data_IF_655495554360
#
_entry.id   IF_655495554360
#
_cell.length_a   1.000
_cell.length_b   1.000
_cell.length_c   1.000
_cell.angle_alpha   90.00
_cell.angle_beta   90.00
_cell.angle_gamma   90.00
#
_symmetry.space_group_name_H-M   'P 1'
#
loop_
_entity.id
_entity.type
_entity.pdbx_description
1 polymer ?
#
# COMPACT_ATOMS: atom_id res chain seq x y z
N UNK A 1 3.89 14.63 -12.25
CA UNK A 1 3.30 13.51 -11.18
C UNK A 1 3.02 12.27 -11.53
N UNK A 2 3.75 11.12 -10.46
CA UNK A 2 4.06 10.00 -11.93
C UNK A 2 2.89 9.52 -11.66
N UNK A 3 2.54 8.43 -12.50
CA UNK A 3 1.39 7.66 -12.07
C UNK A 3 1.58 6.53 -11.08
N UNK A 4 0.84 5.43 -11.02
CA UNK A 4 1.15 4.52 -9.74
C UNK A 4 1.92 3.36 -10.59
N UNK A 5 1.82 2.80 -12.34
CA UNK A 5 2.68 1.74 -12.84
C UNK A 5 3.68 2.37 -13.11
N UNK A 6 3.98 3.53 -13.02
CA UNK A 6 5.55 4.04 -13.25
C UNK A 6 6.38 4.03 -11.48
N UNK A 7 5.88 5.13 -11.11
CA UNK A 7 6.02 4.50 -9.23
C UNK A 7 6.55 2.61 -8.93
N UNK A 8 5.64 1.80 -9.80
CA UNK A 8 5.86 0.46 -9.17
C UNK A 8 7.03 -0.17 -10.41
N UNK A 9 7.14 0.36 -11.71
CA UNK A 9 7.98 -0.05 -11.92
C UNK A 9 9.28 0.20 -11.66
N UNK A 10 9.75 1.39 -11.49
CA UNK A 10 10.84 2.13 -11.00
C UNK A 10 11.07 1.47 -9.51
N UNK A 11 9.84 0.99 -8.97
CA UNK A 11 10.48 0.04 -7.39
C UNK A 11 10.95 -1.32 -7.91
N UNK A 12 10.69 -2.44 -9.33
CA UNK A 12 11.14 -3.01 -9.20
C UNK A 12 12.84 -3.03 -10.04
N UNK A 13 13.47 -4.25 -9.90
CA UNK A 13 14.84 -4.01 -11.10
C UNK A 13 14.55 -3.84 -12.17
N UNK A 14 15.23 -2.99 -13.19
CA UNK A 14 15.02 -2.62 -14.53
C UNK A 14 15.81 -2.14 -15.16
N UNK A 15 15.72 -2.24 -16.57
CA UNK A 15 17.14 -1.56 -17.21
C UNK A 15 16.60 -0.23 -17.63
N UNK A 16 17.52 0.95 -17.44
CA UNK A 16 17.39 2.66 -17.72
C UNK A 16 19.07 3.03 -18.15
N UNK A 17 18.55 3.88 -19.06
CA UNK A 17 19.89 4.85 -19.51
C UNK A 17 21.04 5.06 -18.05
N UNK A 18 22.01 4.79 -18.49
CA UNK A 18 22.88 5.61 -17.29
C UNK A 18 23.48 7.17 -17.91
N UNK A 19 23.65 7.82 -17.12
CA UNK A 19 23.59 9.42 -17.37
C UNK A 19 25.16 9.50 -17.00
N UNK A 20 26.05 8.78 -16.63
CA UNK A 20 27.39 9.01 -16.75
C UNK A 20 27.92 8.85 -18.50
N UNK A 21 27.25 7.20 -18.67
CA UNK A 21 28.27 6.71 -19.77
C UNK A 21 27.06 6.80 -20.94
N UNK A 22 26.21 6.83 -20.93
CA UNK A 22 24.88 6.59 -21.70
C UNK A 22 24.22 5.19 -22.14
N UNK A 23 24.87 4.25 -21.69
CA UNK A 23 24.72 3.01 -21.56
C UNK A 23 23.48 2.43 -21.04
N UNK A 24 22.58 1.82 -21.64
CA UNK A 24 21.82 0.76 -20.71
C UNK A 24 22.28 0.27 -19.58
N UNK A 25 21.72 0.48 -18.56
CA UNK A 25 22.61 -0.34 -17.20
C UNK A 25 21.15 -1.01 -16.11
N UNK A 26 21.26 -2.44 -16.03
CA UNK A 26 20.51 -2.71 -14.64
C UNK A 26 20.39 -1.27 -13.62
N UNK A 27 19.25 -0.93 -13.35
CA UNK A 27 18.43 -0.12 -11.72
C UNK A 27 18.37 -0.65 -10.78
N UNK A 28 19.51 -0.58 -9.48
CA UNK A 28 19.55 -1.43 -8.30
C UNK A 28 18.40 -0.60 -7.71
N UNK A 29 17.48 -1.49 -6.92
CA UNK A 29 16.54 -1.84 -6.25
C UNK A 29 16.32 -0.58 -5.15
N UNK A 30 15.15 -0.17 -5.12
CA UNK A 30 14.61 1.56 -4.51
C UNK A 30 14.71 0.36 -2.54
N UNK A 31 15.97 1.00 -1.61
CA UNK A 31 16.07 0.25 -0.52
C UNK A 31 15.41 1.62 0.51
N UNK A 32 14.05 1.72 0.82
CA UNK A 32 13.32 2.68 1.55
C UNK A 32 13.03 3.98 1.12
N UNK A 33 13.63 4.88 1.67
CA UNK A 33 13.59 6.44 0.94
C UNK A 33 14.93 6.63 0.15
N UNK A 34 15.87 5.79 -0.27
CA UNK A 34 16.90 5.75 -0.87
C UNK A 34 17.32 5.31 -2.02
N UNK A 35 17.46 5.60 -3.46
CA UNK A 35 17.26 4.72 -4.96
C UNK A 35 18.83 4.44 -4.77
N UNK A 36 19.21 3.14 -4.89
CA UNK A 36 20.70 2.88 -5.21
C UNK A 36 20.96 2.61 -6.47
N UNK A 37 21.55 3.42 -7.30
CA UNK A 37 21.38 3.06 -8.87
C UNK A 37 23.00 2.93 -8.85
N UNK A 38 23.25 1.48 -9.89
CA UNK A 38 24.82 1.51 -9.94
C UNK A 38 24.89 0.68 -11.38
N UNK A 39 25.93 1.31 -12.13
CA UNK A 39 25.78 1.30 -13.45
C UNK A 39 27.02 -0.35 -13.77
N UNK A 40 26.22 -1.02 -14.57
CA UNK A 40 26.61 -2.25 -14.42
C UNK A 40 28.14 -2.08 -15.50
N UNK A 41 28.34 -1.24 -16.36
CA UNK A 41 29.22 -0.89 -17.76
C UNK A 41 30.06 -0.08 -16.93
N UNK A 42 29.73 1.52 -16.22
CA UNK A 42 30.76 1.93 -15.62
C UNK A 42 31.10 2.08 -13.90
N UNK A 43 30.21 1.09 -13.31
CA UNK A 43 30.15 1.16 -11.83
C UNK A 43 30.24 2.65 -11.34
N UNK A 44 29.96 3.63 -11.70
CA UNK A 44 29.42 4.55 -11.00
C UNK A 44 27.79 3.97 -10.39
N UNK A 45 27.73 5.02 -9.10
CA UNK A 45 26.92 4.69 -7.93
C UNK A 45 26.32 5.61 -7.56
N UNK A 46 24.53 5.96 -7.69
CA UNK A 46 24.09 7.15 -7.26
C UNK A 46 23.22 6.89 -5.97
N UNK A 47 23.39 7.29 -5.14
CA UNK A 47 22.54 7.50 -4.07
C UNK A 47 21.70 8.39 -3.72
N UNK A 48 20.46 8.55 -4.50
CA UNK A 48 20.03 9.41 -4.01
C UNK A 48 18.88 9.53 -3.31
N UNK A 49 19.09 10.38 -1.79
CA UNK A 49 18.17 10.12 -1.14
C UNK A 49 16.86 11.46 -1.21
N UNK A 50 15.87 10.78 -1.56
CA UNK A 50 14.89 11.63 -1.86
C UNK A 50 14.54 11.85 -4.01
N UNK A 51 13.27 11.89 -3.71
CA UNK A 51 13.00 11.55 -5.23
C UNK A 51 11.74 10.86 -5.88
N UNK A 52 11.46 9.72 -5.03
CA UNK A 52 10.40 8.91 -5.41
C UNK A 52 9.34 9.19 -5.20
N UNK A 53 7.71 9.47 -6.20
CA UNK A 53 6.96 9.81 -6.02
C UNK A 53 6.06 8.39 -5.21
N UNK A 54 5.79 9.24 -4.11
CA UNK A 54 4.36 8.73 -3.30
C UNK A 54 3.50 8.83 -3.66
N UNK A 55 3.01 8.47 -5.01
CA UNK A 55 1.81 8.62 -5.92
C UNK A 55 0.23 8.58 -5.03
N UNK A 56 0.96 7.47 -4.04
CA UNK A 56 -0.23 6.97 -3.07
C UNK A 56 0.07 7.34 -1.41
N UNK A 57 0.67 8.13 -0.97
CA UNK A 57 0.84 8.76 0.45
C UNK A 57 1.00 10.44 -0.18
N UNK A 58 -0.90 10.49 0.03
CA UNK A 58 -1.35 11.49 0.27
C UNK A 58 -2.57 11.67 1.57
N UNK A 59 -3.19 13.05 1.30
CA UNK A 59 -4.64 12.82 2.38
C UNK A 59 -5.83 12.21 1.78
N UNK A 60 -5.84 11.44 1.01
CA UNK A 60 -7.27 11.24 0.06
C UNK A 60 -7.55 9.84 1.28
N UNK A 61 -8.80 9.70 1.12
CA UNK A 61 -9.08 8.56 2.01
C UNK A 61 -10.10 7.74 1.00
N UNK A 62 -9.83 6.41 1.65
CA UNK A 62 -10.40 5.91 0.48
C UNK A 62 -11.56 4.64 1.81
N UNK A 63 -12.62 3.72 1.08
CA UNK A 63 -13.34 3.25 2.21
C UNK A 63 -13.26 1.80 1.75
N UNK A 64 -13.43 0.99 3.23
CA UNK A 64 -13.41 -0.05 3.38
C UNK A 64 -14.58 -0.64 3.83
N UNK A 65 -14.50 -1.54 3.52
CA UNK A 65 -16.25 -2.05 3.84
C UNK A 65 -16.35 -3.28 4.52
N UNK A 66 -16.63 -3.69 5.18
CA UNK A 66 -16.64 -5.26 6.46
C UNK A 66 -17.87 -5.61 6.44
N UNK A 67 -18.57 -6.91 6.26
CA UNK A 67 -19.89 -7.31 6.95
C UNK A 67 -19.30 -7.72 8.22
N UNK A 68 -20.30 -7.67 9.30
CA UNK A 68 -20.54 -8.18 10.53
C UNK A 68 -19.84 -9.71 11.02
N UNK A 69 -19.00 -9.65 11.60
CA UNK A 69 -18.22 -10.68 11.78
C UNK A 69 -19.30 -11.77 12.32
N UNK A 70 -18.56 -12.87 11.56
CA UNK A 70 -20.08 -14.30 11.98
C UNK A 70 -19.73 -15.09 13.52
N UNK A 71 -18.16 -14.99 14.09
CA UNK A 71 -17.60 -15.53 15.17
C UNK A 71 -16.87 -14.69 16.20
N UNK A 72 -16.89 -14.75 17.21
CA UNK A 72 -16.40 -14.62 18.64
C UNK A 72 -14.93 -14.17 18.45
N UNK A 73 -14.50 -15.04 17.86
CA UNK A 73 -12.82 -14.76 17.16
C UNK A 73 -12.57 -13.62 16.67
N UNK A 74 -13.51 -13.64 15.20
CA UNK A 74 -13.21 -12.52 14.29
C UNK A 74 -13.83 -11.18 14.94
N UNK A 75 -14.95 -10.69 16.22
CA UNK A 75 -14.53 -9.81 16.74
C UNK A 75 -13.90 -9.67 17.55
N UNK A 76 -13.26 -10.04 18.36
CA UNK A 76 -11.54 -10.04 18.77
C UNK A 76 -11.14 -9.43 17.94
N UNK A 77 -10.68 -10.02 16.97
CA UNK A 77 -9.75 -9.83 15.76
C UNK A 77 -10.06 -8.22 15.45
N UNK A 78 -11.11 -7.98 14.71
CA UNK A 78 -11.51 -7.02 14.35
C UNK A 78 -11.32 -5.88 15.43
N UNK A 79 -11.85 -5.98 16.55
CA UNK A 79 -11.41 -4.80 17.78
C UNK A 79 -10.62 -4.34 17.86
N UNK A 80 -9.36 -5.11 17.54
CA UNK A 80 -7.90 -4.69 17.83
C UNK A 80 -7.33 -4.10 16.68
N UNK A 81 -7.65 -4.31 15.69
CA UNK A 81 -7.42 -3.88 14.27
C UNK A 81 -7.98 -2.39 14.65
N UNK A 82 -9.10 -2.05 14.82
CA UNK A 82 -9.29 -0.86 14.58
C UNK A 82 -9.35 0.12 16.17
N UNK A 83 -8.32 -0.63 17.23
CA UNK A 83 -8.07 -0.08 18.56
C UNK A 83 -8.89 0.10 18.86
N UNK A 84 -10.46 -0.58 19.20
CA UNK A 84 -11.27 -0.35 20.33
C UNK A 84 -11.26 -1.23 21.05
N UNK A 85 -12.62 -1.72 21.66
CA UNK A 85 -12.98 -2.32 22.46
C UNK A 85 -14.29 -3.14 21.45
N UNK A 86 -14.18 -4.45 21.68
CA UNK A 86 -15.48 -5.05 21.12
C UNK A 86 -16.97 -4.92 21.33
N UNK A 87 -17.09 -4.33 22.66
CA UNK A 87 -18.50 -3.89 22.61
C UNK A 87 -18.95 -1.97 21.72
N UNK A 88 -17.95 -1.93 21.55
CA UNK A 88 -17.85 -0.83 21.18
C UNK A 88 -17.80 -1.34 19.22
N UNK A 89 -17.22 -1.97 19.22
CA UNK A 89 -17.16 -2.03 17.27
C UNK A 89 -18.36 -2.51 17.70
N UNK A 90 -18.86 -3.40 18.15
CA UNK A 90 -20.44 -4.31 18.04
C UNK A 90 -21.28 -2.65 17.83
N UNK A 91 -21.51 -2.19 18.49
CA UNK A 91 -22.61 -0.93 18.54
C UNK A 91 -22.40 -0.16 16.82
N UNK A 92 -21.27 -0.47 15.87
CA UNK A 92 -21.39 0.03 14.50
C UNK A 92 -22.34 -0.89 14.17
N UNK A 93 -22.79 -2.11 14.19
CA UNK A 93 -23.27 -3.12 13.44
C UNK A 93 -24.76 -3.12 14.41
N UNK A 94 -25.05 -2.43 15.27
CA UNK A 94 -26.32 -2.41 16.16
C UNK A 94 -27.57 -2.44 15.01
N UNK A 95 -27.87 -1.40 13.93
CA UNK A 95 -28.47 -0.87 13.05
C UNK A 95 -28.31 -1.22 11.72
N UNK A 96 -26.73 -2.09 11.23
CA UNK A 96 -26.16 -2.17 9.54
C UNK A 96 -25.72 -3.69 10.15
N UNK A 97 -25.87 -4.89 9.04
CA UNK A 97 -25.18 -5.83 8.60
C UNK A 97 -23.50 -5.49 8.41
N UNK A 98 -23.09 -3.90 8.10
CA UNK A 98 -21.77 -3.43 7.55
C UNK A 98 -21.73 -2.70 8.21
N UNK A 99 -20.09 -2.36 7.91
CA UNK A 99 -19.46 -1.12 8.42
C UNK A 99 -18.40 -0.47 7.48
N UNK A 100 -18.77 0.61 6.98
CA UNK A 100 -17.69 1.33 5.81
C UNK A 100 -16.58 2.39 6.94
N UNK A 101 -15.19 2.11 7.19
CA UNK A 101 -14.56 2.97 7.49
C UNK A 101 -13.92 3.68 6.06
N UNK A 102 -13.78 4.91 6.27
CA UNK A 102 -12.55 5.58 5.83
C UNK A 102 -11.37 5.92 5.75
N UNK A 103 -10.39 5.55 5.36
CA UNK A 103 -8.77 5.97 5.80
C UNK A 103 -7.95 6.34 5.09
N UNK A 104 -6.73 6.98 4.95
CA UNK A 104 -6.28 7.10 3.74
C UNK A 104 -5.29 5.73 3.51
N UNK A 105 -4.69 6.25 1.90
CA UNK A 105 -4.24 4.80 1.96
C UNK A 105 -3.40 4.46 2.01
N UNK A 106 -2.81 4.45 3.01
CA UNK A 106 -1.77 3.58 3.53
C UNK A 106 -2.21 3.16 4.74
N UNK A 107 -3.04 3.63 5.55
CA UNK A 107 -3.75 2.81 6.55
C UNK A 107 -4.88 2.00 6.11
N UNK A 108 -5.42 2.07 4.95
CA UNK A 108 -6.43 1.81 4.31
C UNK A 108 -5.65 -0.09 4.17
N UNK A 109 -4.79 0.13 3.06
CA UNK A 109 -3.80 -0.81 3.04
C UNK A 109 -3.55 -2.07 4.03
N UNK A 110 -3.24 -1.34 5.08
CA UNK A 110 -2.36 -1.99 6.55
C UNK A 110 -3.52 -2.75 6.53
N UNK A 111 -4.93 -1.84 6.96
CA UNK A 111 -6.15 -2.57 7.36
C UNK A 111 -6.54 -4.06 6.93
N UNK A 112 -6.71 -3.39 4.98
CA UNK A 112 -7.43 -4.88 4.70
C UNK A 112 -6.84 -5.42 4.41
N UNK A 113 -5.13 -5.99 4.49
CA UNK A 113 -4.62 -6.93 4.91
C UNK A 113 -4.34 -7.56 6.37
N UNK A 114 -5.01 -6.55 7.36
CA UNK A 114 -4.75 -7.46 8.40
C UNK A 114 -6.09 -7.88 8.84
N UNK A 115 -7.21 -7.49 8.10
CA UNK A 115 -8.28 -8.30 7.91
C UNK A 115 -8.22 -9.34 7.15
N UNK A 116 -7.48 -9.04 5.95
CA UNK A 116 -7.70 -10.67 5.25
C UNK A 116 -6.55 -11.82 6.40
N UNK A 117 -5.90 -11.24 6.65
CA UNK A 117 -4.78 -12.27 7.62
C UNK A 117 -5.72 -12.88 8.63
N UNK A 118 -6.66 -12.23 8.95
CA UNK A 118 -7.67 -12.82 10.29
C UNK A 118 -8.53 -13.09 9.71
N UNK A 119 -8.82 -13.36 8.30
CA UNK A 119 -9.62 -14.12 7.76
C UNK A 119 -11.21 -13.19 7.90
N UNK A 120 -11.05 -12.21 7.81
CA UNK A 120 -12.51 -11.50 7.93
C UNK A 120 -12.58 -11.10 6.60
N UNK A 121 -13.86 -10.51 5.75
CA UNK A 121 -14.58 -10.51 4.94
C UNK A 121 -14.12 -8.79 4.58
N UNK A 122 -13.52 -8.74 4.02
CA UNK A 122 -13.22 -7.05 3.73
C UNK A 122 -13.36 -6.90 2.50
N UNK A 123 -14.11 -5.59 1.94
CA UNK A 123 -14.06 -5.45 0.35
C UNK A 123 -13.67 -3.51 0.49
N UNK A 124 -12.70 -3.22 -0.71
CA UNK A 124 -12.06 -2.87 -0.68
C UNK A 124 -12.64 -1.33 -1.91
N UNK A 125 -13.20 -0.47 -1.29
CA UNK A 125 -13.60 0.69 -2.12
C UNK A 125 -12.92 0.74 -3.63
N UNK A 126 -14.09 0.53 -4.92
CA UNK A 126 -13.33 0.46 -6.22
C UNK A 126 -12.53 1.87 -6.82
N UNK A 127 -12.74 2.85 -5.85
CA UNK A 127 -11.43 3.91 -6.13
C UNK A 127 -10.36 3.80 -5.80
N UNK A 128 -10.30 3.07 -4.78
CA UNK A 128 -8.47 3.03 -4.23
C UNK A 128 -7.59 2.23 -5.35
N UNK A 129 -8.09 1.10 -6.04
CA UNK A 129 -7.72 0.43 -7.35
C UNK A 129 -7.85 1.23 -8.32
N UNK A 130 -8.67 1.99 -8.61
CA UNK A 130 -8.69 3.26 -9.50
C UNK A 130 -7.69 4.56 -9.80
N UNK A 131 -7.06 4.67 -8.55
CA UNK A 131 -6.46 5.64 -8.49
C UNK A 131 -5.29 5.05 -8.03
N UNK A 132 -4.69 3.89 -7.79
CA UNK A 132 -3.55 3.08 -7.58
C UNK A 132 -3.90 1.57 -7.85
N UNK A 133 -3.59 1.21 -8.94
CA UNK A 133 -3.99 -0.27 -9.40
C UNK A 133 -2.93 -1.30 -9.32
N UNK A 134 -1.59 -1.16 -8.60
CA UNK A 134 -0.72 -1.38 -7.97
C UNK A 134 -0.74 -1.41 -6.49
N UNK A 135 -1.40 -0.92 -5.92
CA UNK A 135 -1.27 -0.86 -4.42
C UNK A 135 -1.34 -1.76 -3.84
N UNK A 136 -2.12 -3.48 -4.21
CA UNK A 136 -2.10 -4.37 -3.53
C UNK A 136 -0.72 -4.75 -3.69
N UNK A 137 -0.11 -5.32 -4.77
CA UNK A 137 0.86 -5.98 -5.55
C UNK A 137 2.00 -5.09 -4.91
N UNK A 138 2.30 -3.80 -4.72
CA UNK A 138 3.39 -3.07 -4.40
C UNK A 138 4.56 -3.71 -3.39
N UNK A 139 5.78 -4.22 -3.99
CA UNK A 139 6.68 -4.52 -2.99
C UNK A 139 7.04 -3.77 -1.95
N UNK A 140 6.63 -2.68 -1.98
CA UNK A 140 7.29 -1.83 -1.01
C UNK A 140 6.25 -1.00 0.10
N UNK A 141 6.01 -1.71 1.13
CA UNK A 141 4.83 -1.41 2.20
C UNK A 141 6.31 -0.77 3.35
#
# INVERSE_FOLDING_TARGET
MFSCDECYEMRQPHTAKCPACGKDTFVGRIEGISSVWVCSNCKERVISAGGYPQGCHNEKEYSLVIEKPADKQKWVSLADILKKNVLDTRKYFAHTSTLEIRLRTEACVEVYHAWLAADIPCEMGPQLLRDYPRILDCPYR
#
